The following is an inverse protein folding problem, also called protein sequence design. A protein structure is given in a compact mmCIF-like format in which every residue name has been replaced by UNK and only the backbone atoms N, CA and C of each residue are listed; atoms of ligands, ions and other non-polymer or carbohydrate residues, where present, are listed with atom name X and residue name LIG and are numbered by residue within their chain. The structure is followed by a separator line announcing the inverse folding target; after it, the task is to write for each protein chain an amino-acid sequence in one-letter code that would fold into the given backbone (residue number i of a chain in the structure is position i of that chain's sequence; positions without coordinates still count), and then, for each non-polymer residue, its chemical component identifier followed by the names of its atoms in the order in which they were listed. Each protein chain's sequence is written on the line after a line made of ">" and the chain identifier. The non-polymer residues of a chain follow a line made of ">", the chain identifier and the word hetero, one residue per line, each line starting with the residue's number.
data_IF_392706089188
#
_entry.id   IF_392706089188
#
_cell.length_a   1.000
_cell.length_b   1.000
_cell.length_c   1.000
_cell.angle_alpha   90.00
_cell.angle_beta   90.00
_cell.angle_gamma   90.00
#
_symmetry.space_group_name_H-M   'P 1'
#
loop_
_entity.id
_entity.type
_entity.pdbx_description
1 polymer ?
#
# COMPACT_ATOMS: atom_id res chain seq x y z
N UNK A 1 6.52 14.01 11.91
CA UNK A 1 5.46 12.95 12.63
C UNK A 1 5.18 13.08 13.94
N UNK A 2 4.89 13.03 14.44
CA UNK A 2 4.89 12.31 16.01
C UNK A 2 4.64 10.96 16.11
N UNK A 3 5.72 10.27 17.31
CA UNK A 3 5.16 9.53 17.83
C UNK A 3 3.82 8.43 17.84
N UNK A 4 3.17 9.41 18.48
CA UNK A 4 1.53 9.33 18.92
C UNK A 4 0.71 9.04 17.68
N UNK A 5 1.16 9.97 16.45
CA UNK A 5 0.62 9.02 15.20
C UNK A 5 0.93 8.68 14.47
N UNK A 6 2.45 8.06 14.58
CA UNK A 6 2.97 7.24 13.95
C UNK A 6 2.65 6.03 14.47
N UNK A 7 2.32 5.36 15.76
CA UNK A 7 1.36 4.48 16.81
C UNK A 7 -0.14 4.26 15.86
N UNK A 8 -0.49 5.25 16.12
CA UNK A 8 -1.82 5.66 15.93
C UNK A 8 -2.39 4.49 14.36
N UNK A 9 -1.32 5.16 13.40
CA UNK A 9 -1.33 4.90 11.94
C UNK A 9 -0.97 3.55 11.61
N UNK A 10 -0.29 2.69 12.71
CA UNK A 10 0.68 1.68 12.19
C UNK A 10 -0.64 0.83 12.65
N UNK A 11 -1.32 0.98 14.37
CA UNK A 11 -2.33 0.30 15.01
C UNK A 11 -3.86 0.54 13.90
N UNK A 12 -4.24 1.62 13.51
CA UNK A 12 -5.25 1.66 11.92
C UNK A 12 -4.97 0.53 11.29
N UNK A 13 -3.54 1.16 10.34
CA UNK A 13 -4.27 -0.44 9.21
C UNK A 13 -4.11 -1.76 9.73
N UNK A 14 -3.65 -2.06 10.89
CA UNK A 14 -3.65 -3.74 11.14
C UNK A 14 -4.81 -3.90 11.81
N UNK A 15 -5.58 -2.86 12.57
CA UNK A 15 -6.79 -3.36 13.28
C UNK A 15 -7.94 -2.85 12.82
N UNK A 16 -8.40 -1.77 12.38
CA UNK A 16 -9.33 -1.14 12.10
C UNK A 16 -10.51 -1.30 11.37
N UNK A 17 -9.53 -1.58 9.90
CA UNK A 17 -9.87 -1.77 8.31
C UNK A 17 -10.22 -3.12 8.39
N UNK A 18 -11.36 -3.87 7.99
CA UNK A 18 -11.87 -4.92 7.54
C UNK A 18 -11.26 -5.06 6.26
N UNK A 19 -11.13 -4.53 5.02
CA UNK A 19 -10.23 -5.10 3.96
C UNK A 19 -8.97 -5.28 4.67
N UNK A 20 -8.18 -4.58 5.13
CA UNK A 20 -7.02 -4.80 5.27
C UNK A 20 -6.92 -6.14 6.22
N UNK A 21 -7.31 -6.52 7.39
CA UNK A 21 -7.12 -7.14 8.29
C UNK A 21 -7.74 -8.67 7.44
N UNK A 22 -8.60 -8.31 6.95
CA UNK A 22 -9.04 -9.79 5.93
C UNK A 22 -8.00 -10.22 5.30
N UNK A 23 -7.57 -9.60 4.71
CA UNK A 23 -6.32 -9.26 3.36
C UNK A 23 -4.89 -9.88 4.02
N UNK A 24 -4.49 -9.93 5.42
CA UNK A 24 -3.38 -10.15 5.80
C UNK A 24 -2.39 -8.67 5.46
N UNK A 25 -2.85 -7.57 5.72
CA UNK A 25 -2.17 -6.71 4.54
C UNK A 25 -1.70 -5.42 5.99
N UNK A 26 -0.71 -5.22 6.38
CA UNK A 26 0.22 -4.82 7.54
C UNK A 26 0.88 -3.32 7.23
N UNK A 27 0.63 -2.28 7.58
CA UNK A 27 1.67 -0.59 7.98
C UNK A 27 2.59 -1.24 8.38
N UNK A 28 3.82 -1.35 7.91
CA UNK A 28 4.95 -1.52 8.81
C UNK A 28 6.02 -0.44 9.13
N UNK A 29 5.82 0.68 8.08
CA UNK A 29 6.76 1.39 8.57
C UNK A 29 6.47 2.99 7.84
N UNK A 30 6.31 4.32 8.67
CA UNK A 30 5.52 5.42 8.59
C UNK A 30 6.97 6.43 8.32
N UNK A 31 6.61 7.28 7.30
CA UNK A 31 7.76 8.88 7.65
C UNK A 31 6.64 9.64 7.27
N UNK A 32 7.29 11.13 7.07
CA UNK A 32 6.34 12.19 6.46
C UNK A 32 6.42 11.80 5.34
N UNK A 33 5.16 11.76 4.59
CA UNK A 33 5.03 11.22 3.33
C UNK A 33 5.50 9.91 2.35
N UNK A 34 5.86 9.18 3.33
CA UNK A 34 6.23 8.03 3.20
C UNK A 34 5.47 6.64 3.91
N UNK A 35 4.93 5.61 3.22
CA UNK A 35 4.40 4.58 4.18
C UNK A 35 4.80 3.14 3.11
N UNK A 36 5.04 2.30 4.18
CA UNK A 36 5.88 0.94 3.85
C UNK A 36 4.66 -0.05 4.72
N UNK A 37 4.14 -0.58 3.51
CA UNK A 37 2.94 -1.84 3.98
C UNK A 37 3.22 -3.04 3.52
N UNK A 38 2.92 -3.91 3.92
CA UNK A 38 3.42 -5.71 3.21
C UNK A 38 2.49 -6.73 3.77
N UNK A 39 2.48 -7.59 2.52
CA UNK A 39 1.49 -8.70 2.65
C UNK A 39 2.56 -9.70 2.16
N UNK A 40 1.88 -10.53 2.79
CA UNK A 40 2.69 -12.22 2.57
C UNK A 40 1.29 -13.00 1.84
N UNK A 41 1.80 -13.41 0.69
CA UNK A 41 0.56 -13.92 -0.29
C UNK A 41 0.13 -15.41 0.07
N UNK A 42 -1.50 -15.21 0.69
CA UNK A 42 -2.19 -16.05 0.64
C UNK A 42 -2.82 -16.94 -0.46
N UNK A 43 -3.55 -18.15 -0.44
CA UNK A 43 -4.12 -19.00 -1.21
C UNK A 43 -5.51 -17.82 -1.72
N UNK A 44 -6.02 -17.21 -0.82
CA UNK A 44 -7.30 -16.52 -1.41
C UNK A 44 -6.48 -14.73 -2.00
N UNK A 45 -5.51 -14.88 -1.79
CA UNK A 45 -5.45 -13.42 -3.03
C UNK A 45 -4.26 -13.72 -4.38
N UNK A 46 -4.52 -15.19 -4.40
CA UNK A 46 -3.62 -15.45 -5.68
C UNK A 46 -5.27 -15.66 -7.39
N UNK A 47 -4.47 -15.05 -8.65
CA UNK A 47 -5.24 -15.22 -9.83
C UNK A 47 -5.48 -16.94 -9.95
N UNK A 48 -6.53 -17.26 -11.22
CA UNK A 48 -6.25 -18.20 -11.73
C UNK A 48 -5.25 -19.22 -12.05
N UNK A 49 -3.60 -18.46 -12.36
CA UNK A 49 -2.55 -18.61 -12.50
C UNK A 49 -1.56 -18.83 -11.41
N UNK A 50 -2.13 -19.00 -10.36
CA UNK A 50 -1.33 -19.09 -8.90
C UNK A 50 -0.06 -17.93 -8.92
N UNK A 51 -0.77 -16.58 -9.15
CA UNK A 51 0.05 -15.57 -8.87
C UNK A 51 -0.67 -14.46 -8.35
N UNK A 52 -0.36 -13.38 -7.47
CA UNK A 52 -1.23 -12.48 -7.44
C UNK A 52 -1.56 -11.65 -8.03
N UNK A 53 -3.32 -11.77 -8.03
CA UNK A 53 -4.06 -11.42 -8.57
C UNK A 53 -3.48 -9.41 -8.32
N UNK A 54 -4.18 -9.01 -9.73
CA UNK A 54 -3.74 -7.90 -9.82
C UNK A 54 -4.81 -6.59 -9.40
N UNK A 55 -5.93 -6.93 -8.43
CA UNK A 55 -6.49 -6.54 -7.57
C UNK A 55 -6.01 -6.37 -6.04
N UNK A 56 -5.65 -7.74 -5.75
CA UNK A 56 -4.45 -7.41 -4.09
C UNK A 56 -3.38 -6.35 -4.40
N UNK A 57 -2.18 -6.72 -6.07
CA UNK A 57 -1.62 -5.50 -5.81
C UNK A 57 -1.96 -4.20 -5.70
N UNK A 58 -2.85 -3.73 -6.34
CA UNK A 58 -3.93 -2.99 -6.82
C UNK A 58 -4.43 -1.89 -5.62
N UNK A 59 -4.94 -2.84 -4.53
CA UNK A 59 -5.25 -2.74 -3.14
C UNK A 59 -3.76 -2.39 -2.36
N UNK A 60 -3.44 -2.80 -2.28
CA UNK A 60 -1.70 -2.69 -1.56
C UNK A 60 -1.20 -1.46 -1.95
N UNK A 61 -0.97 -1.03 -3.19
CA UNK A 61 -0.44 0.48 -3.43
C UNK A 61 -1.23 1.00 -3.25
N UNK A 62 -2.65 1.20 -3.11
CA UNK A 62 -3.37 2.11 -3.16
C UNK A 62 -3.38 2.51 -1.67
N UNK A 63 -3.56 1.53 -0.64
CA UNK A 63 -3.43 1.68 0.93
C UNK A 63 -2.17 2.38 1.24
N UNK A 64 -1.07 1.73 0.96
CA UNK A 64 0.42 2.44 0.53
C UNK A 64 0.36 4.22 0.40
N UNK A 65 -0.12 4.45 -0.98
CA UNK A 65 -0.31 5.95 -1.49
C UNK A 65 -1.19 6.69 0.09
N UNK A 66 -2.57 5.87 0.26
CA UNK A 66 -3.13 6.82 1.38
C UNK A 66 -2.62 6.97 2.48
N UNK A 67 -2.32 5.62 3.04
CA UNK A 67 -1.37 6.06 4.24
C UNK A 67 -0.34 6.75 4.20
N UNK A 68 0.69 6.95 3.45
CA UNK A 68 1.88 7.80 3.35
C UNK A 68 0.59 9.55 3.34
N UNK A 69 -0.40 9.74 2.23
CA UNK A 69 -1.14 11.12 2.64
C UNK A 69 -1.82 11.41 4.16
N UNK A 70 -1.85 10.19 4.86
CA UNK A 70 -2.13 10.40 6.24
C UNK A 70 -1.08 11.27 7.32
N UNK A 71 0.37 10.58 6.63
CA UNK A 71 1.63 11.30 7.43
C UNK A 71 1.65 12.13 7.35
N UNK A 72 0.90 13.11 6.57
CA UNK A 72 1.03 14.79 6.35
C UNK A 72 -0.40 15.42 6.49
N UNK A 73 -1.05 14.71 6.68
CA UNK A 73 -2.48 15.70 6.44
C UNK A 73 -3.64 14.18 7.31
N UNK A 74 -4.32 14.55 8.00
CA UNK A 74 -4.83 13.92 8.99
C UNK A 74 -6.62 13.91 8.54
N UNK A 75 -6.70 14.00 7.71
CA UNK A 75 -8.14 13.91 6.90
C UNK A 75 -8.67 12.96 6.06
N UNK A 76 -10.24 13.13 5.96
CA UNK A 76 -10.35 11.23 5.38
C UNK A 76 -10.01 11.89 3.84
N UNK A 77 -9.07 11.06 3.02
CA UNK A 77 -9.14 11.33 1.85
C UNK A 77 -9.48 9.61 1.05
N UNK A 78 -10.16 9.85 -0.59
CA UNK A 78 -10.65 8.97 -1.23
C UNK A 78 -9.69 9.29 -2.23
N UNK A 79 -9.52 7.52 -3.03
CA UNK A 79 -8.97 7.80 -3.91
C UNK A 79 -10.08 8.57 -5.28
N UNK A 80 -9.58 9.35 -5.70
CA UNK A 80 -9.89 9.98 -7.46
C UNK A 80 -9.73 9.13 -8.23
N UNK A 81 -7.96 8.93 -8.57
CA UNK A 81 -7.47 8.33 -10.26
C UNK A 81 -6.61 7.48 -9.26
N UNK A 82 -6.58 6.19 -10.40
CA UNK A 82 -5.09 5.44 -10.34
C UNK A 82 -4.64 5.12 -11.06
N UNK A 83 -3.89 4.89 -11.71
CA UNK A 83 -3.25 3.74 -13.07
C UNK A 83 -2.41 2.96 -12.57
N UNK A 84 -2.02 1.51 -12.75
CA UNK A 84 -1.24 0.75 -12.49
C UNK A 84 -0.20 0.32 -13.42
N UNK A 85 1.00 0.33 -13.38
CA UNK A 85 1.15 -0.83 -14.72
C UNK A 85 2.09 -2.44 -13.85
N UNK A 86 1.62 -3.39 -14.11
CA UNK A 86 1.89 -4.71 -13.56
C UNK A 86 3.19 -5.24 -14.52
N UNK A 87 3.79 -5.13 -13.60
CA UNK A 87 5.57 -5.81 -14.76
C UNK A 87 5.77 -6.99 -14.20
N UNK A 88 6.01 -7.76 -13.25
CA UNK A 88 6.33 -8.98 -12.85
C UNK A 88 5.33 -9.82 -11.89
N UNK A 89 5.16 -11.39 -11.64
CA UNK A 89 4.10 -11.86 -11.40
C UNK A 89 4.99 -12.71 -9.74
N UNK A 90 4.35 -12.49 -8.83
CA UNK A 90 4.90 -13.50 -7.31
C UNK A 90 3.64 -14.79 -7.18
N UNK A 91 4.62 -15.11 -6.50
CA UNK A 91 3.61 -16.75 -6.35
C UNK A 91 2.90 -16.87 -4.94
N UNK A 92 2.67 -17.75 -4.62
CA UNK A 92 2.10 -18.25 -2.92
C UNK A 92 3.44 -17.93 -2.18
N UNK A 93 2.94 -17.13 -0.80
CA UNK A 93 4.08 -17.37 -0.12
C UNK A 93 5.20 -16.54 -0.14
N UNK A 94 5.54 -15.02 -1.14
CA UNK A 94 5.73 -14.06 -1.49
C UNK A 94 5.66 -13.12 -0.43
N UNK A 95 6.43 -12.23 -0.19
CA UNK A 95 5.81 -10.79 0.85
C UNK A 95 6.13 -10.21 0.10
N UNK A 96 5.07 -9.32 -0.52
CA UNK A 96 4.76 -8.38 -0.99
C UNK A 96 5.15 -6.89 -0.17
N UNK A 97 6.16 -5.82 -0.99
CA UNK A 97 6.14 -4.94 0.03
C UNK A 97 6.01 -3.42 -1.18
N UNK A 98 5.16 -2.83 -0.37
CA UNK A 98 4.30 -1.28 -0.81
C UNK A 98 4.68 0.18 -0.42
N UNK A 99 5.74 0.63 -0.98
CA UNK A 99 6.17 1.97 -0.71
C UNK A 99 5.50 2.68 -1.21
N UNK A 100 4.88 3.82 -0.72
CA UNK A 100 4.09 4.74 -1.03
C UNK A 100 4.73 6.23 -0.74
N UNK A 101 5.03 6.81 -2.02
CA UNK A 101 5.27 8.31 -1.65
C UNK A 101 4.46 9.34 -2.06
N UNK A 102 4.19 10.27 -1.24
CA UNK A 102 3.23 11.75 -1.42
C UNK A 102 4.19 12.53 -2.37
N UNK A 103 4.08 13.04 -3.94
CA UNK A 103 5.17 13.39 -4.46
C UNK A 103 4.42 15.07 -4.18
N UNK A 104 3.47 15.18 -4.10
CA UNK A 104 3.04 16.86 -4.19
C UNK A 104 1.58 16.70 -3.35
N UNK A 105 1.38 17.75 -2.09
CA UNK A 105 0.57 17.72 -1.14
C UNK A 105 -0.03 18.77 -1.40
N UNK A 106 -1.34 19.01 -2.54
CA UNK A 106 -2.23 20.12 -3.09
C UNK A 106 -3.19 20.60 -1.88
N UNK A 107 -3.96 21.86 -2.53
CA UNK A 107 -5.04 21.94 -0.97
C UNK A 107 -6.57 20.78 -1.13
N UNK A 108 -6.50 20.86 -2.45
CA UNK A 108 -7.91 19.59 -2.77
C UNK A 108 -7.15 18.23 -3.40
N UNK A 109 -5.85 18.40 -3.78
CA UNK A 109 -5.44 17.04 -4.65
C UNK A 109 -4.28 16.56 -4.17
N UNK A 110 -4.23 15.27 -3.52
CA UNK A 110 -2.93 15.16 -3.10
C UNK A 110 -2.44 14.14 -4.69
N UNK A 111 -1.18 13.80 -4.92
CA UNK A 111 -0.36 13.24 -5.77
C UNK A 111 0.67 12.23 -5.52
N UNK A 112 0.39 10.90 -5.64
CA UNK A 112 1.43 9.79 -4.80
C UNK A 112 1.97 8.81 -5.99
N UNK A 113 3.01 8.33 -5.62
CA UNK A 113 3.20 6.82 -6.33
C UNK A 113 3.93 5.96 -5.75
N UNK A 114 3.72 4.41 -5.72
CA UNK A 114 3.61 3.43 -5.11
C UNK A 114 4.08 2.77 -6.04
N UNK A 115 5.44 2.13 -5.53
CA UNK A 115 6.11 0.93 -6.14
C UNK A 115 5.92 -0.68 -5.11
N UNK A 116 6.24 -1.65 -5.85
CA UNK A 116 5.75 -2.82 -5.43
C UNK A 116 6.73 -3.54 -5.72
N UNK A 117 7.80 -4.47 -4.44
CA UNK A 117 8.29 -5.03 -4.97
C UNK A 117 8.58 -6.38 -4.10
N UNK A 118 9.04 -7.70 -4.48
CA UNK A 118 9.20 -8.57 -3.47
C UNK A 118 9.88 -8.61 -2.74
N UNK A 119 10.20 -10.04 -1.73
CA UNK A 119 11.47 -10.00 -0.69
C UNK A 119 12.32 -9.89 -1.06
N UNK A 120 13.18 -10.31 -2.56
CA UNK A 120 14.19 -10.01 -3.55
C UNK A 120 14.32 -8.17 -3.91
N UNK A 121 13.52 -7.86 -4.08
CA UNK A 121 13.48 -6.53 -4.16
C UNK A 121 13.37 -6.41 -5.83
N UNK A 122 12.67 -7.43 -6.30
CA UNK A 122 11.87 -7.52 -7.83
C UNK A 122 10.98 -6.72 -7.97
N UNK A 123 11.08 -5.89 -8.65
CA UNK A 123 9.73 -5.03 -8.94
C UNK A 123 8.77 -5.39 -9.69
N UNK A 124 7.38 -5.57 -9.13
CA UNK A 124 6.34 -6.37 -9.65
C UNK A 124 5.32 -5.06 -9.93
N UNK A 125 4.97 -3.91 -9.68
CA UNK A 125 4.26 -2.80 -10.00
C UNK A 125 4.60 -1.76 -9.60
N UNK A 126 4.28 -0.71 -10.44
CA UNK A 126 3.88 0.52 -9.96
C UNK A 126 2.65 1.37 -10.22
N UNK A 127 2.46 2.81 -9.23
CA UNK A 127 1.06 2.80 -9.49
C UNK A 127 1.13 4.38 -9.62
N UNK A 128 0.22 5.25 -9.76
CA UNK A 128 0.14 6.76 -10.04
C UNK A 128 -1.03 7.11 -9.43
N UNK A 129 -1.37 7.62 -8.53
CA UNK A 129 -2.83 7.78 -7.78
C UNK A 129 -2.68 8.96 -7.49
#
# INVERSE_FOLDING_TARGET
>A
MTNQLKEKLLAYGTKAEPFTVHNHIRVTDLQDGEARVELTLQPESLNRWGTAHGGILFALADIAAGTAVLTLRQEVCLTVNASIDFLDAAGLGSTLIAVGHVDRMGKSLCFCHTDITDETGRLLATLRT
#
